data_IF_188683684064
#
_entry.id   IF_188683684064
#
_cell.length_a   1.000
_cell.length_b   1.000
_cell.length_c   1.000
_cell.angle_alpha   90.00
_cell.angle_beta   90.00
_cell.angle_gamma   90.00
#
_symmetry.space_group_name_H-M   'P 1'
#
loop_
_entity.id
_entity.type
_entity.pdbx_description
1 polymer ?
#
# COMPACT_ATOMS: atom_id res chain seq x y z
N UNK A 1 26.29 19.87 2.54
CA UNK A 1 25.08 19.31 2.92
C UNK A 1 24.54 18.11 2.92
N UNK A 2 24.29 17.23 3.40
CA UNK A 2 23.88 16.01 3.00
C UNK A 2 22.21 16.03 3.33
N UNK A 3 21.94 16.05 2.10
CA UNK A 3 20.33 15.90 1.94
C UNK A 3 20.17 14.64 2.80
N UNK A 4 19.32 15.04 4.12
CA UNK A 4 18.76 13.69 4.86
C UNK A 4 17.68 13.10 4.38
N UNK A 5 18.17 12.13 3.86
CA UNK A 5 16.43 11.40 2.39
C UNK A 5 15.27 11.16 3.65
N UNK A 6 13.96 11.61 3.03
CA UNK A 6 13.31 11.77 3.56
C UNK A 6 12.68 10.31 3.99
N UNK A 7 12.87 9.84 5.86
CA UNK A 7 12.34 8.22 5.92
C UNK A 7 10.97 8.03 5.47
N UNK A 8 11.37 6.86 5.26
CA UNK A 8 10.44 5.53 5.10
C UNK A 8 9.68 4.81 6.09
N UNK A 9 8.19 4.87 6.22
CA UNK A 9 7.58 4.32 7.11
C UNK A 9 6.94 2.91 6.12
N UNK A 10 7.24 2.06 5.94
CA UNK A 10 7.11 0.87 4.92
C UNK A 10 5.87 -0.02 5.59
N UNK A 11 4.67 -0.19 5.51
CA UNK A 11 3.57 -0.54 6.00
C UNK A 11 3.06 -1.83 5.05
N UNK A 12 3.16 -3.08 5.26
CA UNK A 12 2.47 -4.10 4.64
C UNK A 12 1.47 -4.80 5.65
N UNK A 13 0.64 -5.36 4.85
CA UNK A 13 0.10 -6.62 5.52
C UNK A 13 -1.46 -6.95 4.79
N UNK A 14 -2.35 -8.04 5.01
CA UNK A 14 -3.65 -8.44 3.78
C UNK A 14 -4.75 -7.48 3.98
N UNK A 15 -5.25 -8.02 3.19
CA UNK A 15 -6.63 -7.07 2.89
C UNK A 15 -7.37 -6.81 4.35
N UNK A 16 -8.21 -6.00 4.77
CA UNK A 16 -8.73 -5.44 6.28
C UNK A 16 -7.89 -5.91 7.42
N UNK A 17 -6.71 -5.51 7.40
CA UNK A 17 -5.70 -5.91 8.61
C UNK A 17 -5.86 -4.51 9.29
N UNK A 18 -6.46 -3.59 8.33
CA UNK A 18 -6.50 -1.92 8.97
C UNK A 18 -5.91 -1.05 8.61
N UNK A 19 -4.84 -1.69 7.88
CA UNK A 19 -3.50 -1.11 7.74
C UNK A 19 -3.39 0.45 6.46
N UNK A 20 -4.49 0.37 6.07
CA UNK A 20 -4.80 2.21 5.35
C UNK A 20 -5.57 2.90 5.95
N UNK A 21 -5.90 2.91 7.40
CA UNK A 21 -6.52 3.47 8.35
C UNK A 21 -5.55 4.23 9.39
N UNK A 22 -4.90 2.78 9.69
CA UNK A 22 -4.02 3.41 10.56
C UNK A 22 -2.55 3.81 10.07
N UNK A 23 -2.40 3.86 9.01
CA UNK A 23 -1.12 4.42 8.15
C UNK A 23 -1.61 6.14 8.27
N UNK A 24 -2.87 6.25 7.43
CA UNK A 24 -3.34 7.50 7.38
C UNK A 24 -3.24 8.35 8.66
N UNK A 25 -3.42 7.85 9.52
CA UNK A 25 -3.92 8.75 10.82
C UNK A 25 -2.73 8.35 11.36
N UNK A 26 -1.48 7.87 11.37
CA UNK A 26 -0.17 8.16 11.53
C UNK A 26 0.44 9.75 10.71
N UNK A 27 0.12 9.31 9.77
CA UNK A 27 1.06 10.36 8.76
C UNK A 27 -0.06 11.62 8.97
N UNK A 28 -1.24 11.72 9.60
CA UNK A 28 -1.76 12.98 10.10
C UNK A 28 -1.28 13.19 11.20
N UNK A 29 -1.12 12.26 12.00
CA UNK A 29 -0.41 12.77 13.36
C UNK A 29 0.74 13.07 13.22
N UNK A 30 1.90 12.66 12.82
CA UNK A 30 2.99 12.77 12.57
C UNK A 30 3.63 14.37 11.42
N UNK A 31 2.48 14.68 10.93
CA UNK A 31 2.88 15.57 9.81
C UNK A 31 3.57 15.24 8.98
N UNK A 32 3.41 13.23 8.48
CA UNK A 32 3.89 12.79 7.25
C UNK A 32 2.87 12.86 5.67
N UNK A 33 4.01 12.22 4.83
CA UNK A 33 2.91 12.10 3.73
C UNK A 33 2.53 10.61 3.80
N UNK A 34 1.41 10.50 2.99
CA UNK A 34 0.60 9.06 2.98
C UNK A 34 0.87 8.80 1.36
N UNK A 35 0.90 7.31 1.01
CA UNK A 35 1.35 6.97 0.19
C UNK A 35 0.63 5.12 -0.27
N UNK A 36 -0.43 5.05 -0.83
CA UNK A 36 -1.72 4.07 -1.29
C UNK A 36 -0.52 3.46 -2.43
N UNK A 37 0.15 2.66 -2.50
CA UNK A 37 0.63 1.86 -3.34
C UNK A 37 -0.27 1.06 -4.37
N UNK A 38 -1.14 0.38 -3.81
CA UNK A 38 -2.75 0.20 -4.52
C UNK A 38 -3.58 1.17 -5.45
N UNK A 39 -3.50 2.19 -5.30
CA UNK A 39 -3.74 3.34 -5.59
C UNK A 39 -3.15 3.50 -7.25
N UNK A 40 -2.05 3.27 -6.83
CA UNK A 40 -1.18 3.42 -8.31
C UNK A 40 -1.46 2.05 -9.52
N UNK A 41 -1.60 0.80 -8.57
CA UNK A 41 -1.82 -0.64 -9.30
C UNK A 41 -3.21 -0.13 -9.82
N UNK A 42 -4.26 0.05 -9.43
CA UNK A 42 -5.46 0.29 -9.86
C UNK A 42 -5.36 1.64 -10.52
N UNK A 43 -4.75 2.69 -10.66
CA UNK A 43 -4.59 4.10 -12.24
C UNK A 43 -4.08 3.07 -12.94
N UNK A 44 -3.11 2.24 -13.22
CA UNK A 44 -2.76 1.11 -14.23
C UNK A 44 -3.99 0.55 -15.02
N UNK A 45 -4.90 -0.39 -14.35
CA UNK A 45 -5.33 -1.20 -14.54
C UNK A 45 -6.65 -0.04 -15.26
N UNK A 46 -7.01 1.19 -14.81
CA UNK A 46 -7.62 1.90 -15.38
C UNK A 46 -7.56 2.33 -16.46
N UNK A 47 -6.21 2.73 -16.78
CA UNK A 47 -5.66 2.86 -18.19
C UNK A 47 -5.16 2.15 -19.29
N UNK A 48 -4.82 0.69 -18.29
CA UNK A 48 -5.33 -0.76 -20.01
C UNK A 48 -6.74 -0.37 -20.28
N UNK A 49 -7.43 -0.16 -19.49
CA UNK A 49 -8.93 -0.85 -20.02
C UNK A 49 -9.47 0.42 -20.53
N UNK A 50 -9.42 1.56 -20.10
CA UNK A 50 -9.49 2.55 -21.00
C UNK A 50 -9.33 2.88 -22.16
N UNK A 51 -8.04 1.90 -22.78
CA UNK A 51 -7.51 1.88 -24.01
C UNK A 51 -7.91 0.31 -24.59
N UNK A 52 -8.99 0.13 -23.96
CA UNK A 52 -9.90 -1.28 -24.81
C UNK A 52 -8.99 -2.83 -24.67
N UNK A 53 -7.79 -2.50 -23.93
CA UNK A 53 -6.70 -3.51 -23.53
C UNK A 53 -7.08 -4.47 -22.63
N UNK A 54 -6.64 -5.79 -23.08
CA UNK A 54 -6.63 -6.64 -21.62
C UNK A 54 -5.48 -6.65 -20.77
N UNK A 55 -5.62 -6.57 -19.19
CA UNK A 55 -4.94 -6.23 -18.31
C UNK A 55 -4.19 -7.83 -18.47
N UNK A 56 -4.58 -8.95 -18.42
CA UNK A 56 -3.94 -10.25 -18.46
C UNK A 56 -3.07 -10.31 -19.94
N UNK A 57 -3.30 -9.70 -20.89
CA UNK A 57 -1.90 -9.42 -22.38
C UNK A 57 -0.92 -8.54 -21.47
N UNK A 58 0.42 -9.49 -21.53
CA UNK A 58 1.26 -8.94 -20.70
C UNK A 58 1.70 -7.57 -21.83
N UNK A 59 1.91 -8.05 -23.35
CA UNK A 59 2.34 -6.83 -24.45
C UNK A 59 1.20 -5.86 -24.13
N UNK A 60 0.15 -5.60 -24.53
CA UNK A 60 -0.38 -4.70 -24.64
C UNK A 60 -0.58 -3.45 -22.79
N UNK A 61 -0.05 -4.63 -21.73
CA UNK A 61 0.11 -3.85 -20.45
C UNK A 61 1.28 -2.86 -20.68
N UNK A 62 2.67 -3.58 -20.94
CA UNK A 62 3.86 -2.62 -21.10
C UNK A 62 3.52 -1.77 -22.20
N UNK A 63 3.03 -1.63 -23.45
CA UNK A 63 2.86 -0.74 -24.32
C UNK A 63 1.56 0.18 -23.57
N UNK A 64 1.08 -0.13 -22.98
CA UNK A 64 0.44 1.16 -22.28
C UNK A 64 0.71 1.78 -21.20
N UNK A 65 2.38 1.07 -20.88
CA UNK A 65 3.26 1.89 -19.70
C UNK A 65 3.97 2.63 -20.11
N UNK A 66 3.91 3.14 -21.77
CA UNK A 66 4.68 4.13 -22.05
C UNK A 66 4.02 5.47 -22.49
N UNK A 67 2.68 5.55 -22.02
CA UNK A 67 1.78 6.78 -21.88
C UNK A 67 1.28 7.12 -20.55
N UNK A 68 1.71 6.48 -19.70
CA UNK A 68 1.11 6.03 -18.10
C UNK A 68 1.68 7.25 -16.98
N UNK A 69 1.06 8.17 -17.06
CA UNK A 69 1.53 9.38 -16.43
C UNK A 69 0.93 9.46 -15.17
N UNK A 70 1.32 9.10 -14.05
CA UNK A 70 0.30 8.79 -13.03
C UNK A 70 0.93 9.66 -12.00
N UNK A 71 0.06 10.44 -11.47
CA UNK A 71 0.46 11.49 -10.15
C UNK A 71 -0.90 11.02 -8.80
N UNK A 72 -0.17 10.94 -7.84
CA UNK A 72 -0.68 10.47 -6.55
C UNK A 72 -0.64 11.62 -5.64
N UNK A 73 -1.33 12.03 -5.01
CA UNK A 73 -1.54 13.07 -3.61
C UNK A 73 -0.68 12.29 -2.59
N UNK A 74 0.10 12.76 -1.99
CA UNK A 74 1.04 12.54 -0.63
C UNK A 74 0.12 12.87 0.58
N UNK A 75 -0.69 14.09 0.85
CA UNK A 75 -1.59 14.64 1.83
C UNK A 75 -2.26 13.09 2.21
N UNK A 76 -2.14 12.89 3.95
CA UNK A 76 -3.43 11.41 4.27
C UNK A 76 -4.68 12.10 3.99
N UNK A 77 -5.15 12.98 3.74
CA UNK A 77 -6.67 13.91 3.74
C UNK A 77 -6.60 13.66 1.81
N UNK A 78 -5.86 14.14 0.78
CA UNK A 78 -6.13 14.18 -0.32
C UNK A 78 -5.76 13.02 -0.98
N UNK A 79 -6.54 12.48 -1.65
CA UNK A 79 -6.97 10.82 -2.03
C UNK A 79 -7.00 11.11 -3.69
N UNK A 80 -6.49 11.68 -4.24
CA UNK A 80 -7.09 12.64 -5.90
C UNK A 80 -6.01 11.76 -6.61
N UNK A 81 -6.30 11.02 -7.06
CA UNK A 81 -5.42 10.11 -8.42
C UNK A 81 -5.88 11.02 -9.69
N UNK A 82 -4.58 11.07 -10.33
CA UNK A 82 -4.54 11.35 -11.86
C UNK A 82 -3.76 10.62 -12.68
N UNK A 83 -4.56 10.40 -13.85
CA UNK A 83 -3.51 9.66 -14.93
C UNK A 83 -3.68 10.48 -16.43
N UNK A 84 -2.48 10.96 -17.30
CA UNK A 84 -2.43 11.84 -18.02
C UNK A 84 -3.09 13.47 -17.65
N UNK A 85 -3.34 13.92 -16.44
CA UNK A 85 -4.35 15.00 -16.36
C UNK A 85 -5.26 14.67 -15.99
N UNK A 86 -6.12 13.26 -16.11
CA UNK A 86 -7.76 13.31 -15.73
C UNK A 86 -7.57 12.76 -14.38
N UNK A 87 -8.67 12.97 -14.02
CA UNK A 87 -8.95 12.31 -12.66
C UNK A 87 -9.68 11.47 -12.64
N UNK A 88 -8.86 10.44 -11.92
CA UNK A 88 -9.00 8.74 -11.72
C UNK A 88 -10.15 8.35 -9.94
N UNK A 89 -9.82 9.29 -9.73
CA UNK A 89 -9.84 8.99 -8.21
C UNK A 89 -11.29 8.44 -7.57
N UNK A 90 -12.25 8.78 -8.58
CA UNK A 90 -13.25 7.44 -8.38
C UNK A 90 -13.33 6.13 -9.00
N UNK A 91 -13.12 6.45 -10.20
CA UNK A 91 -12.86 5.38 -11.40
C UNK A 91 -11.75 4.30 -11.17
N UNK A 92 -11.07 4.85 -10.42
CA UNK A 92 -10.12 3.75 -10.12
C UNK A 92 -10.57 2.36 -8.82
N UNK A 93 -11.45 2.95 -8.22
CA UNK A 93 -12.00 2.14 -7.31
C UNK A 93 -13.51 1.25 -7.35
N UNK A 94 -13.56 1.26 -8.49
CA UNK A 94 -14.82 0.35 -9.23
C UNK A 94 -14.30 -1.49 -8.84
N UNK A 95 -15.34 -2.31 -8.74
CA UNK A 95 -15.27 -3.28 -8.85
C UNK A 95 -14.37 -4.00 -10.25
N UNK A 96 -14.86 -4.00 -11.08
CA UNK A 96 -14.06 -4.19 -12.63
C UNK A 96 -12.84 -3.50 -12.63
N UNK A 97 -12.19 -2.37 -12.10
CA UNK A 97 -10.41 -1.80 -12.21
C UNK A 97 -9.95 -2.56 -11.22
N UNK A 98 -10.61 -2.85 -9.99
CA UNK A 98 -9.67 -3.69 -9.10
C UNK A 98 -9.60 -5.35 -9.03
N UNK A 99 -10.44 -5.63 -9.47
CA UNK A 99 -10.40 -7.17 -10.06
C UNK A 99 -9.37 -7.22 -11.51
N UNK A 100 -9.40 -6.41 -12.66
CA UNK A 100 -8.25 -5.91 -13.55
C UNK A 100 -6.84 -6.09 -13.17
N UNK A 101 -6.63 -5.67 -11.78
CA UNK A 101 -5.24 -5.48 -11.31
C UNK A 101 -4.61 -6.88 -11.21
N UNK A 102 -5.38 -8.23 -10.55
CA UNK A 102 -4.68 -9.58 -10.91
C UNK A 102 -3.99 -10.03 -12.22
N UNK A 103 -4.39 -8.99 -13.56
CA UNK A 103 -3.51 -9.77 -14.66
C UNK A 103 -2.39 -9.69 -14.97
N UNK A 104 -1.71 -8.25 -14.21
CA UNK A 104 -0.08 -7.76 -14.38
C UNK A 104 0.53 -7.60 -13.11
N UNK A 105 -0.19 -8.38 -11.96
CA UNK A 105 0.25 -7.77 -10.55
C UNK A 105 2.07 -8.68 -10.62
N UNK A 106 1.84 -9.75 -11.45
CA UNK A 106 2.86 -10.78 -11.04
C UNK A 106 4.10 -10.65 -12.56
N UNK A 107 3.56 -9.20 -13.55
CA UNK A 107 5.11 -8.82 -14.25
C UNK A 107 6.13 -8.10 -13.56
N UNK A 108 7.29 -8.71 -14.07
CA UNK A 108 8.30 -7.72 -13.54
C UNK A 108 8.62 -6.57 -13.56
N UNK A 109 8.59 -6.39 -14.83
CA UNK A 109 8.50 -5.04 -15.77
C UNK A 109 7.95 -3.89 -15.19
N UNK A 110 6.40 -4.18 -14.85
CA UNK A 110 5.22 -3.44 -14.20
C UNK A 110 5.53 -2.81 -12.98
N UNK A 111 6.34 -4.15 -12.13
CA UNK A 111 6.34 -3.86 -10.80
C UNK A 111 7.48 -2.86 -10.87
N UNK A 112 8.84 -3.13 -11.81
CA UNK A 112 9.80 -2.42 -11.61
C UNK A 112 9.40 -0.53 -11.51
N UNK A 113 8.84 -0.84 -13.04
CA UNK A 113 7.96 0.87 -13.45
C UNK A 113 7.34 1.30 -12.04
N UNK A 114 6.17 0.69 -11.29
CA UNK A 114 5.38 1.76 -10.40
C UNK A 114 6.32 1.61 -9.00
N UNK A 115 7.30 0.72 -8.68
CA UNK A 115 8.51 0.41 -8.01
C UNK A 115 8.91 1.97 -7.95
N UNK A 116 9.18 2.37 -9.22
CA UNK A 116 10.13 3.25 -9.44
C UNK A 116 9.39 4.51 -9.15
N UNK A 117 8.58 4.77 -9.73
CA UNK A 117 7.32 5.82 -9.50
C UNK A 117 7.47 6.28 -8.19
N UNK A 118 7.00 4.99 -6.99
CA UNK A 118 7.01 4.94 -5.41
C UNK A 118 7.65 5.56 -4.71
N UNK A 119 8.87 4.96 -4.90
CA UNK A 119 10.17 5.73 -4.87
C UNK A 119 10.34 6.59 -5.36
N UNK A 120 10.12 7.66 -6.15
CA UNK A 120 10.64 8.49 -6.57
C UNK A 120 9.53 9.73 -6.12
N UNK A 121 8.18 9.75 -5.56
CA UNK A 121 7.10 10.37 -4.77
C UNK A 121 7.45 10.36 -3.81
N UNK A 122 8.47 9.58 -3.08
CA UNK A 122 8.33 9.28 -1.61
C UNK A 122 9.84 10.21 -1.40
N UNK A 123 11.00 9.71 -1.84
CA UNK A 123 11.99 10.47 -2.13
C UNK A 123 12.42 12.42 -2.42
N UNK A 124 11.23 12.74 -2.95
CA UNK A 124 11.34 13.91 -3.82
C UNK A 124 9.97 14.68 -3.23
N UNK A 125 9.66 14.13 -2.00
CA UNK A 125 8.24 14.68 -1.52
C UNK A 125 8.77 15.78 -0.51
N UNK A 126 10.00 16.19 -0.23
CA UNK A 126 10.41 16.94 0.93
C UNK A 126 9.63 16.71 2.05
N UNK A 127 9.14 16.01 2.62
CA UNK A 127 8.34 16.27 3.88
C UNK A 127 9.08 15.50 5.11
N UNK A 128 8.82 15.66 5.91
CA UNK A 128 9.50 15.39 7.41
C UNK A 128 9.65 13.49 7.23
N UNK A 129 8.78 12.51 6.54
CA UNK A 129 8.60 11.71 6.49
C UNK A 129 6.94 11.15 5.11
N UNK A 130 7.53 10.09 4.80
CA UNK A 130 6.49 9.35 4.45
C UNK A 130 6.02 7.70 4.77
N UNK A 131 4.82 7.55 4.92
CA UNK A 131 4.29 6.15 5.06
C UNK A 131 3.63 5.84 3.85
N UNK A 132 4.06 4.64 3.44
CA UNK A 132 3.94 3.60 2.31
C UNK A 132 3.33 2.38 2.69
N UNK A 133 1.89 2.51 1.93
CA UNK A 133 1.48 1.16 2.42
C UNK A 133 0.80 0.29 0.96
N UNK A 134 1.32 -1.12 1.82
CA UNK A 134 0.63 -2.02 0.53
C UNK A 134 0.83 -3.49 0.82
N UNK A 135 1.68 -4.17 0.01
CA UNK A 135 2.16 -5.69 0.17
C UNK A 135 3.52 -6.14 0.34
N UNK A 136 4.65 -5.66 -0.49
CA UNK A 136 5.60 -5.82 -0.55
C UNK A 136 6.28 -4.84 -0.03
N UNK A 137 6.38 -3.53 -0.04
CA UNK A 137 6.82 -2.65 0.64
C UNK A 137 8.06 -2.73 1.58
N UNK A 138 8.25 -3.91 2.38
CA UNK A 138 9.00 -3.71 3.06
C UNK A 138 10.30 -4.99 2.69
N UNK A 139 9.53 -5.32 1.74
CA UNK A 139 10.62 -6.52 1.20
C UNK A 139 10.69 -6.05 -0.22
N UNK A 140 10.12 -5.43 -1.18
CA UNK A 140 10.46 -4.84 -2.35
C UNK A 140 10.65 -3.37 -2.61
N UNK A 141 9.98 -2.93 -2.30
CA UNK A 141 9.29 -0.96 -2.40
C UNK A 141 10.81 -0.55 -1.89
N UNK A 142 10.54 -0.90 -0.56
CA UNK A 142 11.89 0.07 0.64
C UNK A 142 12.00 -0.94 1.40
N UNK A 143 13.29 -1.58 0.80
CA UNK A 143 14.01 -2.77 1.90
C UNK A 143 14.64 -2.66 2.94
N UNK A 144 15.28 -1.22 2.44
CA UNK A 144 16.10 -0.31 3.27
C UNK A 144 15.45 0.92 4.18
N UNK A 145 14.08 0.60 3.77
CA UNK A 145 13.30 1.53 5.23
C UNK A 145 13.52 1.32 6.40
N UNK A 146 14.08 2.74 7.45
CA UNK A 146 13.99 2.71 8.36
C UNK A 146 13.26 1.96 9.65
N UNK A 147 11.95 2.10 9.05
CA UNK A 147 10.66 1.18 9.51
C UNK A 147 10.52 0.39 8.90
N UNK A 148 10.17 -0.93 9.20
CA UNK A 148 9.77 -2.18 8.34
C UNK A 148 8.50 -2.55 8.97
N UNK A 149 7.18 -2.34 8.91
CA UNK A 149 6.17 -3.29 9.57
C UNK A 149 5.13 -4.15 8.43
N UNK A 150 4.74 -5.16 9.57
CA UNK A 150 3.71 -6.05 8.46
C UNK A 150 2.63 -5.80 9.88
N UNK A 151 1.22 -5.31 9.15
CA UNK A 151 0.04 -5.45 10.13
C UNK A 151 -0.61 -6.26 9.46
N UNK A 152 -0.83 -7.54 11.04
CA UNK A 152 -1.72 -8.59 10.55
C UNK A 152 -2.54 -8.54 11.08
N UNK A 153 -4.32 -9.29 11.08
CA UNK A 153 -5.11 -9.85 12.03
C UNK A 153 -6.06 -11.16 11.61
N UNK A 154 -6.21 -11.44 12.46
CA UNK A 154 -7.20 -12.86 11.92
C UNK A 154 -7.69 -12.63 10.90
N UNK A 155 -8.24 -13.94 10.30
CA UNK A 155 -8.87 -13.64 8.88
C UNK A 155 -10.68 -13.36 9.41
N UNK A 156 -10.94 -13.57 10.78
CA UNK A 156 -12.59 -13.52 11.21
C UNK A 156 -12.53 -11.96 11.35
N UNK A 157 -11.54 -11.55 11.79
CA UNK A 157 -11.49 -9.40 12.25
C UNK A 157 -11.38 -8.91 11.05
N UNK A 158 -10.68 -9.47 10.16
CA UNK A 158 -10.34 -8.67 8.75
C UNK A 158 -11.80 -8.81 7.57
N UNK A 159 -12.66 -10.07 7.92
CA UNK A 159 -14.11 -10.31 7.25
C UNK A 159 -14.78 -8.94 8.28
N UNK A 160 -14.78 -8.89 9.38
CA UNK A 160 -15.60 -8.42 10.50
C UNK A 160 -15.22 -6.93 9.84
N UNK A 161 -14.42 -6.63 9.78
CA UNK A 161 -13.82 -4.72 9.45
C UNK A 161 -13.97 -4.83 8.23
N UNK A 162 -14.06 -5.39 6.99
CA UNK A 162 -14.18 -5.59 5.75
C UNK A 162 -15.61 -5.29 5.26
N UNK A 163 -16.68 -6.29 5.93
CA UNK A 163 -18.18 -5.91 6.04
C UNK A 163 -18.21 -5.04 6.23
N UNK A 164 -17.89 -4.28 7.64
CA UNK A 164 -18.36 -3.30 7.29
C UNK A 164 -18.11 -1.86 6.98
N UNK A 165 -17.28 -1.50 6.15
CA UNK A 165 -16.56 -0.74 5.18
C UNK A 165 -17.96 -1.02 4.19
N UNK A 166 -18.37 -2.03 3.77
CA UNK A 166 -18.46 -2.57 2.43
C UNK A 166 -20.59 -2.51 2.40
N UNK A 167 -21.08 -2.50 4.00
CA UNK A 167 -22.15 -3.23 4.44
C UNK A 167 -22.52 -4.24 3.64
N UNK A 168 -21.97 -5.24 3.74
CA UNK A 168 -21.60 -6.43 3.34
C UNK A 168 -21.60 -7.80 4.08
N UNK A 169 -22.13 -8.68 3.75
CA UNK A 169 -22.13 -10.44 4.50
C UNK A 169 -20.71 -10.28 4.99
N UNK A 170 -20.41 -10.42 6.28
CA UNK A 170 -19.28 -10.97 6.64
C UNK A 170 -18.40 -12.01 6.20
N UNK A 171 -19.20 -12.93 6.09
CA UNK A 171 -19.23 -14.47 5.70
C UNK A 171 -18.79 -14.48 4.02
N UNK A 172 -19.55 -13.51 3.22
CA UNK A 172 -18.88 -13.49 1.84
C UNK A 172 -18.01 -12.82 1.74
N UNK A 173 -17.78 -12.05 2.37
CA UNK A 173 -16.26 -11.10 2.62
C UNK A 173 -15.42 -11.97 3.18
N UNK A 174 -15.67 -13.21 4.16
CA UNK A 174 -14.75 -13.56 4.10
C UNK A 174 -13.97 -14.61 3.19
N UNK A 175 -14.57 -15.20 2.66
CA UNK A 175 -14.44 -15.97 1.26
C UNK A 175 -13.54 -14.98 0.06
N UNK A 176 -13.83 -13.67 0.16
CA UNK A 176 -13.31 -13.13 -0.97
C UNK A 176 -11.77 -12.22 -0.24
N UNK A 177 -11.78 -12.44 1.14
CA UNK A 177 -10.37 -12.01 1.61
C UNK A 177 -9.92 -13.62 1.80
N UNK A 178 -10.08 -14.74 2.12
CA UNK A 178 -9.07 -16.04 1.95
C UNK A 178 -8.45 -16.35 0.53
N UNK A 179 -9.64 -16.05 -0.51
CA UNK A 179 -8.75 -15.88 -2.02
C UNK A 179 -7.88 -14.79 -2.43
N UNK A 180 -8.19 -13.68 -1.63
CA UNK A 180 -7.17 -13.15 -2.29
C UNK A 180 -5.69 -12.76 -0.98
N UNK A 181 -5.46 -13.54 0.02
CA UNK A 181 -4.57 -13.93 0.65
C UNK A 181 -3.83 -15.03 0.51
N UNK A 182 -4.52 -15.75 -0.46
CA UNK A 182 -4.08 -17.10 -0.88
C UNK A 182 -3.09 -16.21 -2.18
N UNK A 183 -3.50 -15.15 -2.94
CA UNK A 183 -2.61 -14.71 -4.23
C UNK A 183 -1.31 -14.02 -3.27
N UNK A 184 -1.82 -13.39 -2.32
CA UNK A 184 -0.80 -12.47 -1.44
C UNK A 184 0.40 -13.25 -0.70
N UNK A 185 0.32 -14.14 0.31
CA UNK A 185 0.69 -15.12 1.06
C UNK A 185 2.12 -15.04 1.04
N UNK A 186 2.86 -15.68 -0.30
CA UNK A 186 4.27 -15.27 -0.58
C UNK A 186 5.16 -14.50 -0.24
N UNK A 187 4.46 -13.42 -0.32
CA UNK A 187 5.06 -11.92 -0.09
C UNK A 187 4.77 -11.68 1.26
N UNK A 188 3.69 -11.99 1.89
CA UNK A 188 3.17 -12.04 3.39
C UNK A 188 4.45 -12.93 3.78
N UNK A 189 4.72 -13.47 4.01
CA UNK A 189 5.42 -14.61 4.38
C UNK A 189 6.69 -13.93 4.30
N UNK A 190 7.01 -14.18 3.69
CA UNK A 190 8.64 -13.04 3.16
C UNK A 190 8.63 -12.07 4.46
N UNK A 191 7.38 -11.20 4.65
CA UNK A 191 7.62 -10.00 5.26
C UNK A 191 7.88 -10.49 6.53
N UNK A 192 7.21 -11.76 7.14
CA UNK A 192 6.93 -11.91 8.41
C UNK A 192 8.50 -12.77 9.14
N UNK A 193 8.48 -13.64 8.06
CA UNK A 193 9.86 -14.08 7.98
C UNK A 193 11.66 -13.13 8.06
N UNK A 194 11.37 -12.11 7.94
CA UNK A 194 12.45 -11.04 7.90
C UNK A 194 12.73 -10.50 9.10
N UNK A 195 13.85 -10.97 9.81
CA UNK A 195 14.29 -10.20 11.19
C UNK A 195 13.86 -8.69 11.68
N UNK A 196 13.87 -8.01 10.54
CA UNK A 196 14.20 -6.59 10.00
C UNK A 196 12.70 -5.80 10.09
N UNK A 197 11.76 -7.16 10.25
CA UNK A 197 9.57 -5.96 9.87
C UNK A 197 9.44 -6.88 11.03
N UNK A 198 8.69 -5.75 11.73
CA UNK A 198 8.38 -5.85 12.95
C UNK A 198 6.42 -6.37 12.53
N UNK A 199 6.39 -7.14 13.43
CA UNK A 199 4.87 -7.68 13.29
C UNK A 199 4.28 -7.26 14.15
N UNK A 200 3.13 -6.54 13.54
CA UNK A 200 1.74 -6.11 14.78
C UNK A 200 0.76 -6.68 14.80
N UNK A 201 0.22 -7.50 15.30
CA UNK A 201 -1.11 -7.98 15.34
C UNK A 201 -2.20 -7.39 16.07
N UNK A 202 -3.19 -7.11 15.37
CA UNK A 202 -4.20 -6.03 15.14
C UNK A 202 -5.52 -6.96 16.04
N UNK A 203 -5.65 -8.15 16.17
CA UNK A 203 -6.81 -8.72 16.10
C UNK A 203 -7.76 -8.43 17.06
N UNK A 204 -7.28 -8.08 18.03
CA UNK A 204 -7.72 -7.83 19.51
C UNK A 204 -7.00 -6.06 19.79
N UNK A 205 -6.80 -5.40 18.75
CA UNK A 205 -6.37 -4.22 19.33
C UNK A 205 -7.74 -3.16 18.41
N UNK A 206 -8.43 -2.35 19.34
CA UNK A 206 -9.36 -1.41 18.35
C UNK A 206 -8.55 -0.59 17.70
N UNK A 207 -9.35 0.57 16.90
CA UNK A 207 -8.30 1.38 16.20
C UNK A 207 -7.47 2.62 16.95
N UNK A 208 -7.83 3.18 17.64
CA UNK A 208 -6.39 3.82 18.42
C UNK A 208 -5.22 2.59 19.12
N UNK A 209 -5.99 1.81 19.32
CA UNK A 209 -4.93 0.80 20.28
C UNK A 209 -3.90 0.63 19.05
N UNK A 210 -4.20 0.13 17.51
CA UNK A 210 -3.91 -0.08 16.83
C UNK A 210 -2.74 1.01 16.11
N UNK A 211 -3.08 2.16 15.95
CA UNK A 211 -2.50 3.59 15.57
C UNK A 211 -0.83 3.46 16.87
N UNK A 212 -1.68 3.24 18.15
CA UNK A 212 -0.35 3.72 19.21
C UNK A 212 0.66 2.31 19.33
N UNK A 213 0.23 0.85 18.92
CA UNK A 213 1.39 -0.25 18.75
C UNK A 213 2.19 0.43 17.78
N UNK A 214 1.57 0.71 16.50
CA UNK A 214 2.59 1.28 15.22
C UNK A 214 3.39 2.16 15.49
N UNK A 215 2.90 3.45 16.21
CA UNK A 215 3.82 4.43 16.26
C UNK A 215 5.00 4.16 17.97
N UNK A 216 4.67 3.48 18.42
CA UNK A 216 5.80 2.60 19.64
C UNK A 216 6.49 1.81 18.52
N UNK A 217 6.19 1.33 17.65
CA UNK A 217 7.04 0.64 16.85
C UNK A 217 8.07 1.71 15.78
N UNK A 218 7.34 2.69 15.18
CA UNK A 218 8.42 3.78 14.24
C UNK A 218 9.67 4.60 15.77
N UNK A 219 8.48 4.86 16.78
CA UNK A 219 9.08 5.62 17.99
C UNK A 219 10.84 5.29 17.93
N UNK A 220 10.42 3.98 18.51
CA UNK A 220 11.73 2.92 18.98
C UNK A 220 12.74 3.14 17.50
N UNK A 221 12.35 2.70 16.36
CA UNK A 221 13.43 2.95 15.40
C UNK A 221 13.85 3.80 14.93
N UNK A 222 13.37 4.81 14.90
CA UNK A 222 13.58 6.51 14.27
C UNK A 222 14.31 7.19 15.91
N UNK A 223 13.91 7.05 16.88
CA UNK A 223 14.88 7.24 18.05
C UNK A 223 15.19 6.72 18.27
N UNK A 224 15.84 5.80 18.24
CA UNK A 224 17.20 4.79 18.48
C UNK A 224 18.43 5.41 16.98
N UNK A 225 18.00 5.56 16.19
CA UNK A 225 19.19 6.69 15.32
C UNK A 225 19.68 7.64 15.30
N UNK A 226 19.08 8.74 16.03
CA UNK A 226 19.67 10.02 17.04
C UNK A 226 20.36 9.67 18.63
N UNK A 227 20.17 8.77 18.75
CA UNK A 227 21.50 8.24 20.27
C UNK A 227 23.00 7.49 19.65
N UNK A 228 23.45 7.44 18.55
CA UNK A 228 24.50 6.88 17.58
C UNK A 228 25.37 7.96 16.99
#
# INVERSE_FOLDING_TARGET
MTTEQTPIIAIDGPAGSGKSSVSKEIARRRGYGYLDTGAGYRALSWHVLRRGADTADTDAVLTALTSFDLRLGLEPDDRTVTVGGVDVTRDIRTPEVTAAISGFTRVPEVRAYLNAIFRRLAGESGLEGVVIEGRDITSVVAPDAPVRILMTASPEVRAQRRGLEWGADAAEVKEAILRRDESDSHVLELAEADPGVDVVDTSELDFEQSIDAVLTVIDRELGGRHGR
#
